data_IF_513578002976
#
_entry.id   IF_513578002976
#
_cell.length_a   1.000
_cell.length_b   1.000
_cell.length_c   1.000
_cell.angle_alpha   90.00
_cell.angle_beta   90.00
_cell.angle_gamma   90.00
#
_symmetry.space_group_name_H-M   'P 1'
#
loop_
_entity.id
_entity.type
_entity.pdbx_description
1 polymer ?
#
# COMPACT_ATOMS: atom_id res chain seq x y z
N UNK A 1 12.18 -16.38 4.20
CA UNK A 1 12.25 -17.15 3.78
C UNK A 1 10.97 -16.48 2.64
N UNK A 2 9.57 -16.30 2.42
CA UNK A 2 9.25 -16.07 1.30
C UNK A 2 10.25 -14.77 0.67
N UNK A 3 10.21 -13.42 1.72
CA UNK A 3 10.94 -12.47 0.97
C UNK A 3 12.38 -12.51 0.32
N UNK A 4 13.22 -13.71 0.46
CA UNK A 4 14.52 -13.88 0.31
C UNK A 4 14.07 -14.42 -1.02
N UNK A 5 13.17 -15.18 -1.45
CA UNK A 5 13.08 -15.99 -2.25
C UNK A 5 12.32 -15.48 -3.75
N UNK A 6 11.86 -14.28 -3.68
CA UNK A 6 10.92 -14.30 -4.58
C UNK A 6 11.43 -12.85 -5.12
N UNK A 7 11.18 -11.96 -6.22
CA UNK A 7 11.22 -10.58 -6.43
C UNK A 7 10.70 -9.57 -6.08
N UNK A 8 11.41 -8.88 -4.97
CA UNK A 8 10.78 -7.94 -4.25
C UNK A 8 9.49 -7.05 -4.98
N UNK A 9 10.23 -6.43 -6.10
CA UNK A 9 9.01 -5.57 -7.22
C UNK A 9 7.68 -6.34 -7.21
N UNK A 10 7.42 -7.61 -7.04
CA UNK A 10 6.05 -8.65 -7.14
C UNK A 10 5.69 -9.00 -5.75
N UNK A 11 6.45 -9.00 -4.71
CA UNK A 11 5.98 -8.59 -2.94
C UNK A 11 5.18 -7.53 -3.06
N UNK A 12 6.05 -6.40 -3.38
CA UNK A 12 5.24 -4.82 -2.80
C UNK A 12 3.98 -5.09 -3.37
N UNK A 13 3.88 -5.04 -5.06
CA UNK A 13 2.32 -5.70 -5.45
C UNK A 13 1.47 -6.05 -4.60
N UNK A 14 1.85 -7.46 -4.39
CA UNK A 14 1.24 -7.97 -3.57
C UNK A 14 0.89 -7.35 -1.86
N UNK A 15 1.62 -6.89 -1.67
CA UNK A 15 1.36 -5.99 -0.33
C UNK A 15 0.67 -5.05 -0.55
N UNK A 16 0.22 -4.32 -1.56
CA UNK A 16 -0.17 -3.40 -2.28
C UNK A 16 -1.63 -3.50 -2.20
N UNK A 17 -1.95 -5.30 -2.69
CA UNK A 17 -3.15 -5.57 -3.46
C UNK A 17 -3.90 -5.99 -1.63
N UNK A 18 -2.84 -6.66 -0.87
CA UNK A 18 -3.44 -6.76 0.50
C UNK A 18 -3.86 -5.33 1.43
N UNK A 19 -2.85 -4.34 1.17
CA UNK A 19 -4.06 -3.21 1.83
C UNK A 19 -4.85 -2.49 1.07
N UNK A 20 -5.36 -2.78 -0.35
CA UNK A 20 -6.31 -2.12 -0.77
C UNK A 20 -8.05 -3.15 -0.39
N UNK A 21 -7.34 -4.28 -0.70
CA UNK A 21 -8.48 -5.25 0.17
C UNK A 21 -8.84 -4.77 1.32
N UNK A 22 -7.88 -4.62 2.16
CA UNK A 22 -8.57 -4.19 3.50
C UNK A 22 -9.00 -2.77 3.61
N UNK A 23 -8.30 -1.90 3.01
CA UNK A 23 -9.03 -0.40 2.82
C UNK A 23 -10.47 -0.84 2.24
N UNK A 24 -10.85 -1.47 1.26
CA UNK A 24 -11.68 -2.04 0.61
C UNK A 24 -13.17 -2.49 1.49
N UNK A 25 -12.33 -3.53 2.82
CA UNK A 25 -13.48 -3.86 3.50
C UNK A 25 -13.85 -3.05 4.24
N UNK A 26 -12.81 -2.08 4.95
CA UNK A 26 -13.23 -0.65 5.47
C UNK A 26 -14.49 0.41 4.47
N UNK A 27 -14.03 0.66 3.86
CA UNK A 27 -14.87 1.16 2.25
C UNK A 27 -16.64 0.68 2.78
N UNK A 28 -16.60 -0.45 2.96
CA UNK A 28 -18.18 -1.10 2.59
C UNK A 28 -18.81 -1.82 4.53
N UNK A 29 -17.61 -1.00 5.58
CA UNK A 29 -18.00 -1.69 7.18
C UNK A 29 -19.34 -0.34 6.85
N UNK A 30 -20.09 -1.33 7.50
CA UNK A 30 -21.99 -0.44 8.21
C UNK A 30 -21.84 -0.45 9.69
N UNK A 31 -22.61 0.06 10.12
CA UNK A 31 -23.45 -0.04 11.80
C UNK A 31 -23.34 -1.34 12.46
N UNK A 32 -23.97 -2.40 11.28
CA UNK A 32 -24.20 -3.48 11.54
C UNK A 32 -23.26 -4.63 11.29
N UNK A 33 -22.47 -4.25 10.54
CA UNK A 33 -21.62 -5.21 9.97
C UNK A 33 -20.27 -4.67 10.60
N UNK A 34 -19.99 -3.64 11.57
CA UNK A 34 -18.64 -3.27 11.99
C UNK A 34 -17.83 -4.66 12.59
N UNK A 35 -18.26 -5.12 13.74
CA UNK A 35 -17.56 -5.86 14.38
C UNK A 35 -17.05 -7.04 13.77
N UNK A 36 -17.44 -7.51 12.72
CA UNK A 36 -16.89 -8.46 12.05
C UNK A 36 -16.00 -8.38 10.92
N UNK A 37 -16.55 -6.73 10.31
CA UNK A 37 -15.33 -6.58 9.54
C UNK A 37 -14.06 -5.85 10.02
N UNK A 38 -13.79 -5.35 11.62
CA UNK A 38 -13.04 -5.15 11.78
C UNK A 38 -12.34 -6.70 12.74
N UNK A 39 -12.78 -7.94 12.62
CA UNK A 39 -12.06 -9.02 12.96
C UNK A 39 -11.08 -8.87 11.48
N UNK A 40 -11.84 -9.52 10.46
CA UNK A 40 -11.49 -9.17 8.73
C UNK A 40 -10.20 -8.19 8.66
N UNK A 41 -10.31 -7.16 8.74
CA UNK A 41 -9.46 -6.59 8.77
C UNK A 41 -8.03 -6.77 9.79
N UNK A 42 -8.17 -7.19 10.81
CA UNK A 42 -7.08 -7.13 11.68
C UNK A 42 -6.44 -8.33 11.13
N UNK A 43 -7.21 -10.01 10.73
CA UNK A 43 -6.48 -10.46 9.98
C UNK A 43 -5.67 -10.77 9.21
N UNK A 44 -6.12 -9.74 7.88
CA UNK A 44 -5.47 -8.76 7.51
C UNK A 44 -4.02 -8.13 7.35
N UNK A 45 -4.51 -7.66 8.25
CA UNK A 45 -3.38 -6.27 8.53
C UNK A 45 -2.16 -6.94 9.31
N UNK A 46 -2.90 -8.09 10.11
CA UNK A 46 -2.00 -9.00 10.89
C UNK A 46 -0.33 -9.39 10.11
N UNK A 47 -1.12 -10.08 8.74
CA UNK A 47 -0.37 -10.57 7.75
C UNK A 47 0.82 -9.53 7.41
N UNK A 48 -0.21 -8.63 6.64
CA UNK A 48 0.37 -7.74 5.48
C UNK A 48 1.05 -6.57 6.27
N UNK A 49 1.08 -6.07 7.13
CA UNK A 49 2.08 -5.08 8.20
C UNK A 49 3.52 -5.72 8.09
N UNK A 50 4.01 -7.15 8.78
CA UNK A 50 4.81 -7.79 8.80
C UNK A 50 5.83 -7.80 7.57
N UNK A 51 4.83 -8.93 6.39
CA UNK A 51 5.37 -8.71 4.98
C UNK A 51 5.40 -7.41 4.56
N UNK A 52 5.39 -6.35 4.81
CA UNK A 52 5.15 -5.14 4.10
C UNK A 52 6.56 -4.59 4.30
N UNK A 53 6.84 -4.71 5.80
CA UNK A 53 8.17 -4.02 6.39
C UNK A 53 8.91 -5.00 5.81
N UNK A 54 9.07 -6.42 6.07
CA UNK A 54 10.39 -6.82 5.12
C UNK A 54 10.73 -6.83 4.14
N UNK A 55 9.48 -6.90 3.23
CA UNK A 55 9.71 -7.22 1.57
C UNK A 55 10.66 -4.99 1.37
N UNK A 56 10.05 -4.51 2.15
CA UNK A 56 10.62 -2.95 1.74
C UNK A 56 12.19 -2.84 1.91
N UNK A 57 11.79 -3.16 3.53
CA UNK A 57 13.53 -3.18 4.21
C UNK A 57 14.17 -4.05 3.32
N UNK A 58 14.14 -5.18 2.57
CA UNK A 58 14.57 -6.24 1.60
C UNK A 58 15.28 -5.15 0.07
N UNK A 59 14.00 -4.40 -0.12
CA UNK A 59 14.06 -3.11 -1.32
C UNK A 59 14.93 -2.01 -1.26
N UNK A 60 15.39 -1.59 0.24
CA UNK A 60 16.24 -0.93 0.27
C UNK A 60 17.24 -1.01 0.28
N UNK A 61 17.79 -2.10 1.22
CA UNK A 61 19.10 -2.77 1.46
C UNK A 61 19.46 -3.26 -0.40
N UNK A 62 18.44 -3.68 -1.22
CA UNK A 62 19.32 -4.13 -2.88
C UNK A 62 19.35 -2.71 -3.31
N UNK A 63 19.08 -0.96 -3.05
CA UNK A 63 19.15 0.08 -3.61
C UNK A 63 20.34 0.51 -2.95
N UNK A 64 20.57 0.93 -1.65
CA UNK A 64 21.03 1.57 -0.62
C UNK A 64 22.58 0.84 -0.06
N UNK A 65 23.68 1.32 -1.11
CA UNK A 65 25.28 1.26 -0.82
C UNK A 65 25.56 0.70 0.99
N UNK A 66 25.68 0.06 0.94
CA UNK A 66 26.49 -0.17 2.65
C UNK A 66 26.88 0.45 3.68
N UNK A 67 28.14 1.61 2.88
CA UNK A 67 28.16 2.73 3.71
C UNK A 67 27.29 3.27 4.24
N UNK A 68 26.26 4.02 3.74
CA UNK A 68 25.45 4.59 3.85
C UNK A 68 24.02 4.45 3.82
N UNK A 69 23.67 3.01 4.08
CA UNK A 69 22.91 2.42 4.73
C UNK A 69 22.09 3.04 5.91
N UNK A 70 23.01 3.55 6.83
CA UNK A 70 22.09 4.19 8.40
C UNK A 70 21.88 5.26 8.03
N UNK A 71 22.42 6.67 7.01
CA UNK A 71 22.24 7.45 6.74
C UNK A 71 20.68 7.73 5.97
N UNK A 72 20.60 6.63 5.06
CA UNK A 72 19.46 6.68 4.25
C UNK A 72 18.53 6.26 4.69
N UNK A 73 18.08 5.05 5.53
CA UNK A 73 17.27 4.57 6.24
C UNK A 73 16.70 5.55 7.33
N UNK A 74 17.64 6.08 8.10
CA UNK A 74 17.16 7.16 8.74
C UNK A 74 16.77 8.55 8.08
N UNK A 75 16.88 9.10 7.18
CA UNK A 75 16.40 9.62 6.04
C UNK A 75 14.87 9.56 5.85
N UNK A 76 14.55 8.38 5.23
CA UNK A 76 13.54 7.58 4.86
C UNK A 76 12.73 7.58 6.27
N UNK A 77 13.42 7.39 7.38
CA UNK A 77 12.06 7.41 8.43
C UNK A 77 11.71 8.39 9.09
N UNK A 78 12.36 9.47 9.03
CA UNK A 78 12.12 11.00 9.43
C UNK A 78 11.08 11.09 8.15
N UNK A 79 10.88 11.22 7.05
CA UNK A 79 10.32 11.20 6.49
C UNK A 79 8.85 10.95 6.26
N UNK A 80 8.59 9.22 6.19
CA UNK A 80 7.48 8.66 7.02
C UNK A 80 6.99 9.17 8.48
N UNK A 81 8.22 9.41 9.08
CA UNK A 81 7.58 9.70 10.21
C UNK A 81 6.74 11.70 10.28
N UNK A 82 7.12 12.31 9.66
CA UNK A 82 6.30 13.19 8.90
C UNK A 82 5.59 13.25 7.98
N UNK A 83 4.87 12.26 7.73
CA UNK A 83 3.76 12.28 6.65
C UNK A 83 3.26 11.34 8.00
N UNK A 84 3.37 10.66 8.73
CA UNK A 84 2.29 10.02 9.56
C UNK A 84 2.09 11.53 10.62
N UNK A 85 2.75 12.23 10.85
CA UNK A 85 2.57 13.70 11.61
C UNK A 85 1.30 14.28 10.55
N UNK A 86 0.96 14.39 9.88
CA UNK A 86 0.61 15.44 8.68
C UNK A 86 -0.84 14.77 8.40
N UNK A 87 -0.61 13.38 8.16
CA UNK A 87 -2.09 12.70 7.53
C UNK A 87 -3.35 13.27 8.73
N UNK A 88 -3.40 12.94 9.76
CA UNK A 88 -4.99 13.40 10.98
C UNK A 88 -5.10 14.49 10.27
N UNK A 89 -4.12 15.60 10.03
CA UNK A 89 -4.74 16.67 9.48
C UNK A 89 -5.52 16.74 8.21
N UNK A 90 -4.54 16.21 7.28
CA UNK A 90 -5.59 15.81 6.01
C UNK A 90 -6.89 15.28 5.60
N UNK A 91 -6.98 13.99 7.19
CA UNK A 91 -7.85 13.24 6.95
C UNK A 91 -9.33 14.15 7.45
N UNK A 92 -8.65 14.80 8.79
CA UNK A 92 -9.80 15.37 9.44
C UNK A 92 -10.33 16.04 8.83
N UNK A 93 -9.43 17.42 7.76
CA UNK A 93 -10.01 18.39 6.78
C UNK A 93 -11.55 17.35 5.56
N UNK A 94 -11.00 16.73 5.29
CA UNK A 94 -11.42 15.36 4.14
C UNK A 94 -13.05 14.61 4.92
N UNK A 95 -12.61 14.42 6.31
CA UNK A 95 -13.93 14.00 7.07
C UNK A 95 -14.68 15.02 7.19
N UNK A 96 -14.95 16.07 7.70
CA UNK A 96 -15.47 17.17 8.53
C UNK A 96 -16.24 17.78 7.14
N UNK A 97 -15.59 17.87 5.87
CA UNK A 97 -15.86 18.29 4.65
C UNK A 97 -17.09 17.61 4.68
N UNK A 98 -16.81 15.89 4.27
CA UNK A 98 -18.04 14.74 3.77
C UNK A 98 -18.98 14.89 4.46
N UNK A 99 -18.85 15.56 5.92
CA UNK A 99 -19.89 14.89 7.07
C UNK A 99 -20.61 15.89 7.14
N UNK A 100 -19.90 17.43 6.72
CA UNK A 100 -21.36 18.35 6.80
C UNK A 100 -21.87 18.30 5.18
N UNK A 101 -21.20 17.72 4.07
CA UNK A 101 -21.46 18.01 2.95
C UNK A 101 -22.93 16.62 2.74
N UNK A 102 -22.40 15.79 3.23
CA UNK A 102 -22.87 14.73 2.69
C UNK A 102 -23.87 13.72 3.58
N UNK A 103 -25.02 13.55 3.14
CA UNK A 103 -26.03 12.60 3.97
C UNK A 103 -25.52 11.40 3.48
N UNK A 104 -26.40 10.23 4.41
CA UNK A 104 -26.16 8.98 4.27
C UNK A 104 -26.51 8.68 2.95
N UNK A 105 -26.43 7.57 2.66
CA UNK A 105 -26.87 7.30 0.95
C UNK A 105 -26.59 6.01 0.82
N UNK A 106 -28.03 4.45 0.30
CA UNK A 106 -27.63 3.79 0.05
C UNK A 106 -26.92 2.61 0.93
N UNK A 107 -25.32 2.20 0.19
CA UNK A 107 -24.87 1.55 1.31
C UNK A 107 -24.15 1.87 2.13
N UNK A 108 -24.01 3.62 1.90
CA UNK A 108 -22.94 4.28 2.87
C UNK A 108 -24.20 4.70 4.31
N UNK A 109 -24.12 3.85 5.19
CA UNK A 109 -24.76 4.70 6.78
C UNK A 109 -23.58 5.58 7.29
N UNK A 110 -22.40 5.66 7.13
CA UNK A 110 -21.09 6.47 7.55
C UNK A 110 -20.29 6.89 6.56
N UNK A 111 -20.64 8.42 5.55
CA UNK A 111 -20.36 8.48 4.39
C UNK A 111 -19.09 8.81 4.62
N UNK A 112 -18.33 9.52 5.82
CA UNK A 112 -17.55 10.28 5.97
C UNK A 112 -16.06 9.32 6.58
N UNK A 113 -16.32 7.97 7.09
CA UNK A 113 -15.89 7.02 7.41
C UNK A 113 -15.28 5.89 6.41
N UNK A 114 -16.52 5.61 5.06
CA UNK A 114 -16.18 5.14 4.23
C UNK A 114 -15.79 5.69 2.76
N UNK A 115 -16.00 6.61 3.00
CA UNK A 115 -15.70 7.33 1.75
C UNK A 115 -13.91 7.42 1.47
N UNK A 116 -13.81 8.39 2.97
CA UNK A 116 -12.21 8.46 2.73
C UNK A 116 -11.36 6.90 2.37
N UNK A 117 -12.02 5.96 3.04
CA UNK A 117 -11.27 4.37 2.96
C UNK A 117 -11.66 4.50 1.23
N UNK A 118 -13.01 4.72 0.44
CA UNK A 118 -13.04 4.16 -0.93
C UNK A 118 -12.05 5.07 -1.45
N UNK A 119 -11.56 6.35 -1.14
CA UNK A 119 -10.46 7.48 -1.80
C UNK A 119 -8.78 6.77 -1.92
N UNK A 120 -9.03 6.06 -0.54
CA UNK A 120 -7.54 5.33 -0.41
C UNK A 120 -7.41 4.56 -1.05
N UNK A 121 -8.38 3.54 -1.88
CA UNK A 121 -8.93 2.15 -2.54
C UNK A 121 -8.58 2.94 -3.96
N UNK A 122 -8.74 4.19 -4.45
CA UNK A 122 -8.33 4.60 -5.81
C UNK A 122 -7.19 4.76 -5.62
N UNK A 123 -6.74 5.74 -4.55
CA UNK A 123 -4.89 5.82 -4.64
C UNK A 123 -4.21 4.77 -4.75
N UNK A 124 -4.55 3.50 -4.11
CA UNK A 124 -3.68 2.60 -3.43
C UNK A 124 -3.91 1.93 -5.19
N UNK A 125 -4.85 1.93 -5.77
CA UNK A 125 -5.27 1.19 -7.12
C UNK A 125 -4.10 1.92 -8.03
N UNK A 126 -4.72 2.88 -8.28
CA UNK A 126 -3.42 4.01 -9.34
C UNK A 126 -1.67 2.78 -8.96
N UNK A 127 -1.43 3.29 -7.51
CA UNK A 127 -0.51 3.29 -7.24
C UNK A 127 0.07 1.28 -7.16
N UNK A 128 -1.06 0.45 -7.23
CA UNK A 128 -0.77 -0.68 -7.93
C UNK A 128 -0.08 -1.01 -9.39
N UNK A 129 -1.48 -0.07 -10.10
CA UNK A 129 -0.93 -0.45 -11.86
C UNK A 129 0.21 0.66 -12.22
N UNK A 130 0.86 1.82 -11.67
CA UNK A 130 2.08 2.14 -11.71
C UNK A 130 3.48 0.94 -11.47
N UNK A 131 3.38 0.55 -10.62
CA UNK A 131 4.12 -0.62 -10.11
C UNK A 131 3.99 -1.93 -11.18
N UNK A 132 2.47 -2.62 -11.68
CA UNK A 132 2.70 -3.03 -12.34
C UNK A 132 3.06 -2.78 -13.44
N UNK A 133 3.14 -1.91 -14.25
CA UNK A 133 3.48 -1.10 -15.61
C UNK A 133 5.06 -1.27 -15.38
N UNK A 134 5.39 -0.90 -14.40
CA UNK A 134 7.17 -0.87 -13.89
C UNK A 134 7.80 -2.03 -14.25
N UNK A 135 7.02 -2.94 -13.56
CA UNK A 135 7.28 -4.87 -13.27
C UNK A 135 7.83 -4.79 -14.49
N UNK A 136 6.45 -4.52 -15.37
CA UNK A 136 6.36 -5.49 -16.53
C UNK A 136 7.60 -5.06 -17.38
N UNK A 137 7.52 -4.04 -17.37
CA UNK A 137 8.37 -3.13 -18.44
C UNK A 137 9.89 -4.35 -18.02
N UNK A 138 10.53 -3.58 -17.11
CA UNK A 138 11.38 -4.70 -16.43
C UNK A 138 11.77 -5.90 -16.88
N UNK A 139 10.53 -6.74 -17.02
CA UNK A 139 10.57 -8.29 -17.45
C UNK A 139 11.06 -8.32 -18.76
N UNK A 140 10.38 -7.27 -20.02
CA UNK A 140 10.46 -7.20 -20.85
C UNK A 140 12.35 -7.02 -21.77
N UNK A 141 12.55 -6.24 -20.95
CA UNK A 141 14.42 -5.97 -21.09
C UNK A 141 14.67 -6.96 -20.56
N UNK A 142 14.45 -7.11 -19.57
CA UNK A 142 15.52 -8.67 -19.00
C UNK A 142 15.14 -9.90 -19.68
N UNK A 143 14.02 -10.09 -20.66
CA UNK A 143 13.83 -11.34 -21.44
C UNK A 143 14.70 -10.58 -23.13
N UNK A 144 14.44 -9.32 -23.80
CA UNK A 144 15.11 -8.83 -24.87
C UNK A 144 17.14 -9.14 -24.63
N UNK A 145 17.42 -8.55 -23.55
CA UNK A 145 19.23 -9.14 -22.79
C UNK A 145 19.74 -10.42 -23.09
N UNK A 146 18.58 -11.63 -23.02
CA UNK A 146 18.57 -12.71 -22.87
C UNK A 146 18.61 -13.73 -23.98
N UNK A 147 17.81 -12.78 -25.06
CA UNK A 147 17.79 -13.10 -26.28
C UNK A 147 18.95 -12.83 -27.24
N UNK A 148 19.51 -11.13 -27.06
CA UNK A 148 20.67 -10.93 -27.39
C UNK A 148 22.06 -11.78 -27.00
N UNK A 149 22.05 -12.09 -25.72
CA UNK A 149 23.13 -13.05 -25.20
C UNK A 149 23.69 -14.24 -25.62
N UNK A 150 22.06 -14.89 -26.42
CA UNK A 150 22.13 -16.32 -26.34
C UNK A 150 22.25 -16.64 -27.79
N UNK A 151 22.63 -15.42 -28.70
CA UNK A 151 22.91 -15.84 -29.59
C UNK A 151 24.61 -15.13 -30.31
N UNK A 152 25.45 -15.59 -29.02
CA UNK A 152 26.83 -15.58 -29.32
C UNK A 152 27.40 -16.77 -29.11
#
# INVERSE_FOLDING_TARGET
KVVDKYNTNLLLIICFMFYFVDSLIWSFTNISSRYIMIILVNLIASITGPFFSLTLFKKKYDIIPESDRSLYDGFYTAIIAGIIAVAPLIGNALKDYIQVNIQPFGLFEVPQFQLIFLVTNVLLFILILFNLKKTIKLFKEAKKQKADDGDV
#
